data_IF_079218812010
#
_entry.id   IF_079218812010
#
_cell.length_a   1.000
_cell.length_b   1.000
_cell.length_c   1.000
_cell.angle_alpha   90.00
_cell.angle_beta   90.00
_cell.angle_gamma   90.00
#
_symmetry.space_group_name_H-M   'P 1'
#
loop_
_entity.id
_entity.type
_entity.pdbx_description
1 polymer ?
#
# COMPACT_ATOMS: atom_id res chain seq x y z
N UNK A 1 32.69 11.49 25.81
CA UNK A 1 31.69 9.90 26.30
C UNK A 1 30.65 9.50 24.98
N UNK A 2 30.67 8.65 24.20
CA UNK A 2 29.58 8.96 23.24
C UNK A 2 28.28 8.04 24.35
N UNK A 3 27.48 8.65 24.01
CA UNK A 3 25.89 7.48 24.34
C UNK A 3 25.50 6.69 23.97
N UNK A 4 25.55 5.60 24.51
CA UNK A 4 24.67 4.40 23.65
C UNK A 4 22.79 5.14 23.09
N UNK A 5 22.78 6.00 23.63
CA UNK A 5 21.50 6.53 23.25
C UNK A 5 21.49 7.54 21.50
N UNK A 6 23.11 7.46 20.98
CA UNK A 6 23.37 8.22 19.79
C UNK A 6 22.93 6.99 18.58
N UNK A 7 23.42 5.87 19.60
CA UNK A 7 23.01 4.97 18.32
C UNK A 7 22.11 3.87 17.93
N UNK A 8 21.49 3.49 16.69
CA UNK A 8 20.07 2.77 15.91
C UNK A 8 20.13 2.05 15.16
N UNK A 9 19.79 1.12 14.78
CA UNK A 9 19.96 0.42 13.92
C UNK A 9 18.34 1.16 13.03
N UNK A 10 18.83 1.41 11.92
CA UNK A 10 17.49 1.90 10.75
C UNK A 10 17.70 1.12 9.43
N UNK A 11 16.35 0.69 9.08
CA UNK A 11 16.23 0.70 7.51
C UNK A 11 17.01 1.37 6.61
N UNK A 12 17.72 1.02 5.86
CA UNK A 12 18.64 1.91 5.06
C UNK A 12 18.11 1.12 3.10
N UNK A 13 17.46 1.89 2.67
CA UNK A 13 16.56 1.30 1.33
C UNK A 13 17.95 2.10 -0.09
N UNK A 14 18.80 0.95 -0.15
CA UNK A 14 19.40 0.82 -1.18
C UNK A 14 18.81 1.00 -2.71
N UNK A 15 18.99 1.57 -3.70
CA UNK A 15 18.01 1.42 -4.59
C UNK A 15 19.03 2.05 -5.65
N UNK A 16 19.14 1.24 -6.53
CA UNK A 16 19.64 1.60 -8.25
C UNK A 16 18.67 1.20 -9.43
N UNK A 17 18.81 1.49 -10.81
CA UNK A 17 18.41 1.54 -11.87
C UNK A 17 19.31 0.50 -12.61
N UNK A 18 18.69 -0.46 -13.57
CA UNK A 18 19.18 -1.06 -14.69
C UNK A 18 19.38 -0.23 -16.00
N UNK A 19 20.27 -0.84 -16.36
CA UNK A 19 20.24 -0.26 -18.00
C UNK A 19 18.81 -0.18 -18.98
N UNK A 20 18.06 -1.53 -18.21
CA UNK A 20 16.32 -0.85 -18.92
C UNK A 20 15.75 0.25 -18.09
N UNK A 21 16.45 0.93 -17.53
CA UNK A 21 15.61 1.83 -16.58
C UNK A 21 14.87 1.58 -15.03
N UNK A 22 14.64 0.33 -15.10
CA UNK A 22 13.94 -0.40 -13.91
C UNK A 22 14.87 0.07 -12.63
N UNK A 23 13.63 0.32 -11.71
CA UNK A 23 14.01 0.24 -10.27
C UNK A 23 14.30 -0.56 -9.81
N UNK A 24 15.34 -0.70 -9.24
CA UNK A 24 15.19 -2.34 -8.16
C UNK A 24 15.51 -1.63 -6.63
N UNK A 25 15.23 -2.48 -5.43
CA UNK A 25 15.63 -1.78 -4.08
C UNK A 25 15.56 -3.21 -3.40
N UNK A 26 16.52 -3.14 -2.44
CA UNK A 26 16.87 -3.56 -1.26
C UNK A 26 16.65 -3.27 -0.09
N UNK A 27 16.20 -3.35 1.15
CA UNK A 27 16.03 -2.85 2.37
C UNK A 27 17.08 -3.60 3.05
N UNK A 28 18.37 -2.28 3.86
CA UNK A 28 19.28 -3.28 4.26
C UNK A 28 19.02 -2.27 6.02
N UNK A 29 19.88 -3.32 6.69
CA UNK A 29 19.68 -3.07 8.26
C UNK A 29 21.49 -2.24 8.52
N UNK A 30 20.90 -0.88 8.71
CA UNK A 30 22.18 -0.33 9.00
C UNK A 30 22.22 0.22 10.62
N UNK A 31 23.68 0.46 10.89
CA UNK A 31 23.76 0.90 12.38
C UNK A 31 24.26 2.48 12.04
N UNK A 32 23.09 3.56 12.77
CA UNK A 32 23.17 4.93 12.56
C UNK A 32 23.91 5.53 14.21
N UNK A 33 24.29 6.71 13.70
CA UNK A 33 25.10 7.37 14.87
C UNK A 33 24.49 8.79 14.41
N UNK A 34 23.37 9.38 15.47
CA UNK A 34 23.07 10.81 15.40
C UNK A 34 22.25 10.86 13.94
N UNK A 35 21.39 9.83 13.62
CA UNK A 35 20.84 9.71 12.24
C UNK A 35 21.94 9.72 10.94
N UNK A 36 23.41 9.57 11.07
CA UNK A 36 24.00 9.39 9.94
C UNK A 36 24.33 7.47 9.71
N UNK A 37 24.48 7.14 9.10
CA UNK A 37 24.89 5.80 8.67
C UNK A 37 26.39 6.08 8.45
N UNK A 38 26.56 4.92 9.87
CA UNK A 38 28.42 4.29 10.18
C UNK A 38 28.58 3.39 9.21
N UNK A 39 27.57 2.62 9.46
CA UNK A 39 27.58 0.73 9.19
C UNK A 39 26.51 0.32 8.32
N UNK A 40 26.99 -0.30 7.26
CA UNK A 40 25.94 -1.06 6.56
C UNK A 40 26.25 -2.73 7.40
N UNK A 41 25.34 -3.57 7.65
CA UNK A 41 25.10 -5.16 8.00
C UNK A 41 24.43 -5.83 6.59
N UNK A 42 24.79 -6.93 7.47
CA UNK A 42 24.11 -7.87 6.63
C UNK A 42 23.05 -8.60 7.20
N UNK A 43 22.45 -8.74 8.15
CA UNK A 43 21.58 -8.92 9.01
C UNK A 43 20.21 -8.94 7.96
N UNK A 44 20.05 -8.05 6.77
CA UNK A 44 18.97 -8.53 6.14
C UNK A 44 18.79 -9.59 5.48
N UNK A 45 20.19 -10.47 5.00
CA UNK A 45 19.57 -11.88 4.74
C UNK A 45 19.10 -12.31 5.32
N UNK A 46 18.39 -12.08 6.68
CA UNK A 46 18.27 -12.84 7.28
C UNK A 46 16.88 -12.82 7.37
N UNK A 47 16.14 -11.54 7.15
CA UNK A 47 14.84 -11.70 6.93
C UNK A 47 14.29 -12.14 5.32
N UNK A 48 13.41 -12.84 5.96
CA UNK A 48 12.51 -13.66 4.55
C UNK A 48 13.31 -14.42 3.95
N UNK A 49 12.20 -15.57 3.55
CA UNK A 49 12.87 -17.14 3.25
C UNK A 49 13.53 -16.39 2.15
N UNK A 50 14.95 -17.72 2.58
CA UNK A 50 16.24 -18.22 1.20
C UNK A 50 15.73 -18.26 -0.32
N UNK A 51 14.58 -18.58 -0.25
CA UNK A 51 13.86 -18.98 -2.09
C UNK A 51 13.47 -17.58 -2.62
N UNK A 52 13.36 -16.11 -1.63
CA UNK A 52 12.42 -15.54 -2.18
C UNK A 52 13.31 -14.59 -2.26
N UNK A 53 14.69 -14.33 -1.45
CA UNK A 53 16.01 -13.36 -1.85
C UNK A 53 16.29 -12.86 -3.23
N UNK A 54 15.58 -13.49 -4.41
CA UNK A 54 15.91 -12.99 -5.56
C UNK A 54 14.94 -12.10 -6.49
N UNK A 55 13.86 -11.54 -4.89
CA UNK A 55 12.66 -10.51 -5.87
C UNK A 55 12.74 -9.75 -4.71
N UNK A 56 13.47 -8.45 -4.94
CA UNK A 56 14.18 -7.31 -4.47
C UNK A 56 13.04 -6.12 -4.43
N UNK A 57 11.91 -6.56 -3.77
CA UNK A 57 10.86 -5.60 -3.96
C UNK A 57 9.84 -5.38 -2.65
N UNK A 58 9.86 -4.53 -1.60
CA UNK A 58 8.81 -4.24 -1.24
C UNK A 58 8.26 -4.75 0.22
N UNK A 59 8.08 -6.23 -0.08
CA UNK A 59 7.85 -7.23 0.85
C UNK A 59 8.19 -6.84 2.26
N UNK A 60 9.24 -7.04 2.02
CA UNK A 60 10.50 -7.17 3.69
C UNK A 60 10.44 -6.03 4.35
N UNK A 61 10.40 -4.55 3.48
CA UNK A 61 10.50 -3.13 4.56
C UNK A 61 9.94 -2.99 5.63
N UNK A 62 8.77 -3.63 5.92
CA UNK A 62 8.18 -3.82 7.38
C UNK A 62 8.58 -4.62 8.07
N UNK A 63 9.45 -5.63 7.73
CA UNK A 63 9.60 -7.16 8.72
C UNK A 63 11.46 -6.27 9.02
N UNK A 64 12.05 -5.65 7.84
CA UNK A 64 13.59 -4.77 7.98
C UNK A 64 13.32 -3.85 9.73
N UNK A 65 12.03 -3.17 9.23
CA UNK A 65 11.55 -2.13 10.80
C UNK A 65 11.38 -2.70 11.48
N UNK A 66 10.84 -3.96 11.71
CA UNK A 66 10.74 -4.41 12.97
C UNK A 66 11.75 -5.47 13.95
N UNK A 67 13.02 -5.96 13.03
CA UNK A 67 14.09 -6.26 13.07
C UNK A 67 14.91 -5.26 13.70
N UNK A 68 14.80 -3.94 12.70
CA UNK A 68 15.54 -2.93 13.34
C UNK A 68 14.98 -2.49 15.02
N UNK A 69 13.59 -2.29 15.03
CA UNK A 69 13.13 -1.97 16.29
C UNK A 69 13.44 -3.01 17.47
N UNK A 70 13.76 -4.61 17.05
CA UNK A 70 14.00 -5.32 17.90
C UNK A 70 15.56 -5.23 18.27
N UNK A 71 15.94 -5.30 17.48
CA UNK A 71 17.76 -5.00 17.53
C UNK A 71 18.09 -3.69 18.63
N UNK A 72 17.58 -2.45 18.39
CA UNK A 72 17.13 -1.00 18.94
C UNK A 72 17.14 -1.57 20.83
N UNK A 73 15.89 -2.25 20.85
CA UNK A 73 15.13 -2.65 21.96
C UNK A 73 16.56 -3.88 22.94
N UNK A 74 16.72 -4.39 22.08
CA UNK A 74 17.87 -5.93 22.78
C UNK A 74 19.23 -5.16 23.07
N UNK A 75 19.46 -4.45 22.32
CA UNK A 75 21.04 -3.65 22.49
C UNK A 75 21.50 -2.77 23.12
N UNK A 76 20.09 -1.50 22.26
CA UNK A 76 20.76 -0.62 23.72
C UNK A 76 19.54 0.06 24.68
N UNK A 77 18.16 -0.52 24.70
CA UNK A 77 17.32 -0.15 25.65
C UNK A 77 16.78 -0.80 26.75
N UNK A 78 17.02 -2.24 26.73
CA UNK A 78 16.07 -3.23 27.55
C UNK A 78 17.33 -2.72 28.62
N UNK A 79 16.63 -3.93 30.00
CA UNK A 79 17.46 -3.76 31.06
C UNK A 79 18.57 -4.69 30.88
N UNK A 80 19.78 -4.65 31.83
CA UNK A 80 21.03 -5.45 31.66
C UNK A 80 20.89 -6.56 31.41
N UNK A 81 19.37 -7.24 32.60
CA UNK A 81 19.55 -8.55 32.42
C UNK A 81 19.61 -9.45 31.30
N UNK A 82 19.19 -8.65 30.02
CA UNK A 82 18.80 -8.97 28.83
C UNK A 82 19.05 -8.44 28.08
N UNK A 83 20.52 -7.48 27.99
CA UNK A 83 20.81 -6.29 27.27
C UNK A 83 21.95 -7.51 26.34
N UNK A 84 21.86 -7.64 25.06
CA UNK A 84 22.50 -8.18 24.23
C UNK A 84 23.99 -7.15 23.76
N UNK A 85 25.20 -7.62 24.08
CA UNK A 85 26.17 -6.64 23.06
C UNK A 85 26.36 -7.24 21.76
N UNK A 86 25.82 -8.07 21.58
CA UNK A 86 26.07 -8.23 19.46
C UNK A 86 24.90 -9.72 19.45
N UNK A 87 24.43 -10.20 18.16
CA UNK A 87 23.21 -10.30 17.94
C UNK A 87 23.17 -12.10 18.63
N UNK A 88 24.51 -12.50 18.60
CA UNK A 88 24.97 -14.02 19.37
C UNK A 88 24.61 -14.45 20.90
N UNK A 89 24.39 -12.89 21.05
CA UNK A 89 24.01 -12.89 22.92
C UNK A 89 22.51 -12.43 22.96
N UNK A 90 22.12 -12.66 22.16
CA UNK A 90 20.25 -12.61 22.38
C UNK A 90 19.79 -13.60 22.88
N UNK A 91 19.00 -13.85 23.98
CA UNK A 91 18.67 -15.18 24.45
C UNK A 91 17.08 -15.09 24.60
N UNK A 92 16.65 -16.06 24.61
CA UNK A 92 14.85 -15.87 24.21
C UNK A 92 14.13 -15.54 25.17
N UNK A 93 14.66 -15.00 26.14
CA UNK A 93 14.06 -14.06 27.43
C UNK A 93 13.88 -13.06 26.72
N UNK A 94 14.87 -12.78 25.98
CA UNK A 94 15.05 -10.90 25.61
C UNK A 94 13.87 -11.29 24.68
N UNK A 95 13.72 -11.94 23.48
CA UNK A 95 12.28 -11.77 22.88
C UNK A 95 11.14 -12.07 23.13
N UNK A 96 11.05 -12.53 24.27
CA UNK A 96 9.75 -12.91 25.18
C UNK A 96 9.61 -11.57 25.58
N UNK A 97 10.40 -11.45 26.35
CA UNK A 97 10.63 -9.55 27.14
C UNK A 97 9.66 -8.45 26.26
N UNK A 98 11.00 -8.43 24.97
CA UNK A 98 10.39 -7.27 23.43
C UNK A 98 9.16 -7.38 23.00
N UNK A 99 8.36 -8.40 22.62
CA UNK A 99 6.94 -8.84 21.92
C UNK A 99 5.48 -8.50 23.50
N UNK A 100 6.16 -8.69 24.53
CA UNK A 100 5.43 -8.16 25.80
C UNK A 100 5.34 -7.33 25.91
N UNK A 101 6.67 -6.26 25.94
CA UNK A 101 6.25 -4.87 25.74
C UNK A 101 5.83 -3.89 24.55
N UNK A 102 5.81 -4.74 23.35
CA UNK A 102 5.41 -4.14 22.40
C UNK A 102 4.22 -3.74 22.17
N UNK A 103 3.99 -5.49 22.73
CA UNK A 103 2.18 -6.00 22.83
C UNK A 103 1.36 -4.48 23.89
N UNK A 104 2.13 -4.28 24.74
CA UNK A 104 1.60 -3.84 25.75
C UNK A 104 1.78 -2.36 26.05
N UNK A 105 2.65 -1.72 25.66
CA UNK A 105 3.15 -0.33 25.48
C UNK A 105 2.27 0.83 24.17
N UNK A 106 1.75 1.88 24.71
CA UNK A 106 1.00 2.64 23.84
C UNK A 106 1.82 3.27 22.65
N UNK A 107 1.21 3.17 21.71
CA UNK A 107 1.84 3.65 20.17
C UNK A 107 1.79 5.07 20.16
N UNK A 108 2.69 5.72 18.66
CA UNK A 108 2.23 7.06 19.49
C UNK A 108 1.31 7.55 19.20
N UNK A 109 0.05 7.20 18.88
CA UNK A 109 -1.82 7.33 19.00
C UNK A 109 -2.00 7.35 20.10
N UNK A 110 -1.40 6.96 21.20
CA UNK A 110 -1.88 6.56 22.57
C UNK A 110 -2.75 5.43 22.39
N UNK A 111 -2.30 4.54 21.62
CA UNK A 111 -3.04 3.05 21.39
C UNK A 111 -2.57 2.05 21.97
N UNK A 112 -2.98 0.68 21.84
CA UNK A 112 -2.08 -0.36 21.84
C UNK A 112 -1.82 -0.84 20.58
N UNK A 113 -1.37 -1.79 20.20
CA UNK A 113 -0.89 -2.29 19.18
C UNK A 113 -1.95 -3.47 18.37
N UNK A 114 -2.45 -3.13 17.52
CA UNK A 114 -3.59 -4.61 17.31
C UNK A 114 -2.86 -5.95 17.48
N UNK A 115 -4.18 -7.10 17.66
CA UNK A 115 -3.40 -8.29 17.41
C UNK A 115 -2.75 -8.77 15.71
N UNK A 116 -2.76 -8.20 14.99
CA UNK A 116 -2.47 -8.40 13.76
C UNK A 116 -1.12 -7.40 13.63
N UNK A 117 -0.96 -6.73 14.43
CA UNK A 117 0.32 -5.79 14.30
C UNK A 117 1.04 -6.75 15.35
N UNK A 118 0.73 -6.89 16.64
CA UNK A 118 2.06 -8.29 17.66
C UNK A 118 2.10 -9.22 16.76
N UNK A 119 0.88 -9.70 16.01
CA UNK A 119 1.50 -11.53 15.47
C UNK A 119 2.54 -10.96 14.39
N UNK A 120 2.27 -9.93 13.39
CA UNK A 120 3.22 -9.69 12.55
C UNK A 120 4.46 -9.36 13.13
N UNK A 121 4.53 -8.84 14.32
CA UNK A 121 6.17 -8.42 15.13
C UNK A 121 6.73 -9.95 15.47
N UNK A 122 5.84 -10.50 16.04
CA UNK A 122 5.97 -11.77 16.36
C UNK A 122 6.88 -13.03 15.50
N UNK A 123 6.27 -12.63 14.40
CA UNK A 123 6.68 -13.46 13.28
C UNK A 123 8.03 -12.69 12.11
N UNK A 124 7.99 -11.02 12.55
CA UNK A 124 9.44 -10.76 11.94
C UNK A 124 10.76 -11.22 12.77
N UNK A 125 10.19 -10.86 14.15
CA UNK A 125 11.36 -11.22 15.17
C UNK A 125 11.82 -12.49 15.14
N UNK A 126 10.68 -13.66 15.06
CA UNK A 126 11.05 -15.25 15.63
C UNK A 126 11.61 -15.22 14.42
N UNK A 127 10.95 -15.51 13.09
CA UNK A 127 11.50 -15.49 11.85
C UNK A 127 13.43 -15.06 11.31
N UNK A 128 13.63 -13.83 12.02
CA UNK A 128 15.03 -13.53 12.58
C UNK A 128 15.99 -13.90 12.98
N UNK A 129 15.18 -14.47 13.90
CA UNK A 129 16.17 -15.41 14.95
C UNK A 129 16.46 -16.86 14.44
N UNK A 130 15.57 -17.34 13.88
CA UNK A 130 15.58 -18.79 13.59
C UNK A 130 15.74 -18.58 12.48
N UNK A 131 16.11 -17.95 11.39
CA UNK A 131 17.35 -17.65 10.07
C UNK A 131 18.43 -17.51 10.50
N UNK A 132 18.79 -16.68 11.41
CA UNK A 132 19.84 -16.84 12.25
C UNK A 132 20.73 -17.72 12.81
N UNK A 133 19.92 -18.56 13.76
CA UNK A 133 20.52 -19.90 13.75
C UNK A 133 20.40 -20.85 13.48
N UNK A 134 20.14 -21.46 11.96
CA UNK A 134 20.19 -21.69 10.93
C UNK A 134 21.15 -21.81 10.12
N UNK A 135 21.76 -20.11 9.97
CA UNK A 135 22.49 -20.17 8.74
C UNK A 135 24.13 -20.22 9.72
N UNK A 136 23.66 -19.57 10.89
CA UNK A 136 25.55 -19.21 11.40
C UNK A 136 26.33 -21.02 12.04
N UNK A 137 25.32 -22.07 11.53
CA UNK A 137 25.83 -23.36 12.33
C UNK A 137 26.80 -22.80 13.33
N UNK A 138 26.67 -22.17 14.05
CA UNK A 138 27.81 -21.35 15.18
C UNK A 138 27.28 -21.91 16.36
N UNK A 139 27.89 -22.95 16.95
CA UNK A 139 27.55 -23.45 18.73
C UNK A 139 27.47 -22.47 19.47
N UNK A 140 27.28 -21.10 19.03
CA UNK A 140 27.31 -19.69 20.11
C UNK A 140 26.19 -19.38 20.31
N UNK A 141 25.11 -19.10 19.19
CA UNK A 141 23.96 -19.19 18.99
C UNK A 141 22.69 -19.92 19.96
N UNK A 142 22.89 -19.28 20.79
CA UNK A 142 22.07 -19.96 22.13
C UNK A 142 21.06 -20.95 21.70
N UNK A 143 21.58 -22.40 22.25
CA UNK A 143 20.34 -23.37 22.49
C UNK A 143 19.06 -23.16 22.64
N UNK A 144 18.71 -22.50 23.30
CA UNK A 144 17.19 -21.35 23.38
C UNK A 144 17.10 -20.86 22.17
N UNK A 145 17.53 -20.42 21.26
CA UNK A 145 16.83 -19.96 19.68
C UNK A 145 16.52 -20.74 19.40
N UNK A 146 17.24 -22.06 18.98
CA UNK A 146 16.99 -23.37 18.70
C UNK A 146 15.85 -24.07 19.22
N UNK A 147 15.44 -24.37 20.47
CA UNK A 147 14.54 -24.71 20.99
C UNK A 147 13.52 -24.32 20.58
N UNK A 148 13.91 -22.95 20.13
CA UNK A 148 12.69 -22.22 20.22
C UNK A 148 11.97 -21.92 18.74
N UNK A 149 12.13 -22.65 17.38
CA UNK A 149 11.77 -22.99 16.55
C UNK A 149 12.18 -24.76 15.82
N UNK A 150 12.68 -25.47 16.70
CA UNK A 150 12.83 -26.62 15.79
C UNK A 150 11.24 -26.93 16.05
N UNK A 151 10.79 -26.99 17.45
CA UNK A 151 9.43 -28.09 16.99
C UNK A 151 8.13 -26.68 16.11
N UNK A 152 8.70 -25.95 15.43
CA UNK A 152 7.19 -25.11 14.87
C UNK A 152 7.51 -25.87 13.26
N UNK A 153 7.90 -27.03 12.68
CA UNK A 153 8.17 -27.47 11.58
C UNK A 153 7.66 -28.49 11.70
N UNK A 154 5.90 -29.10 12.43
CA UNK A 154 5.59 -30.09 12.36
C UNK A 154 4.92 -30.13 10.92
N UNK A 155 5.11 -31.35 10.50
CA UNK A 155 4.23 -31.66 9.08
C UNK A 155 3.00 -31.55 8.73
N UNK A 156 2.13 -31.42 9.99
CA UNK A 156 0.49 -30.58 9.80
C UNK A 156 0.48 -29.59 9.89
N UNK A 157 1.72 -28.40 9.77
CA UNK A 157 1.37 -27.03 9.34
C UNK A 157 1.78 -26.71 7.59
N UNK A 158 2.16 -27.98 6.68
CA UNK A 158 2.10 -27.90 5.27
C UNK A 158 0.50 -27.46 4.50
N UNK A 159 0.10 -26.43 4.58
CA UNK A 159 -1.26 -26.00 3.17
C UNK A 159 -0.90 -26.12 2.03
N UNK A 160 -1.38 -26.84 1.22
CA UNK A 160 -1.19 -26.80 -0.07
C UNK A 160 -1.97 -25.05 -0.84
N UNK A 161 -1.11 -24.82 -1.23
CA UNK A 161 -1.33 -23.61 -2.12
C UNK A 161 -2.45 -23.66 -2.75
N UNK A 162 -3.28 -23.06 -3.76
CA UNK A 162 -4.21 -22.78 -4.72
C UNK A 162 -3.36 -23.20 -6.14
N UNK A 163 -2.18 -23.18 -5.94
CA UNK A 163 -1.60 -23.57 -6.96
C UNK A 163 -0.60 -24.80 -6.85
N UNK A 164 -1.13 -25.74 -5.57
CA UNK A 164 -0.07 -27.08 -5.49
C UNK A 164 1.03 -26.86 -4.82
N UNK A 165 1.24 -25.50 -4.72
CA UNK A 165 2.56 -25.46 -4.35
C UNK A 165 2.39 -26.05 -2.16
N UNK A 166 3.41 -26.27 -1.78
CA UNK A 166 3.43 -26.39 -0.30
C UNK A 166 3.72 -25.35 -0.01
N UNK A 167 2.95 -24.28 1.01
CA UNK A 167 3.55 -23.41 2.01
C UNK A 167 3.90 -24.05 3.24
N UNK A 168 4.51 -23.65 3.98
CA UNK A 168 5.24 -23.89 5.35
C UNK A 168 4.77 -22.96 6.23
N UNK A 169 3.98 -23.50 6.98
CA UNK A 169 3.47 -22.38 8.02
C UNK A 169 4.45 -22.20 9.18
N UNK A 170 5.15 -21.42 9.86
CA UNK A 170 5.96 -21.55 11.01
C UNK A 170 5.03 -20.97 11.95
N UNK A 171 4.91 -21.50 13.06
CA UNK A 171 4.48 -21.65 14.28
C UNK A 171 5.86 -21.60 15.49
N UNK A 172 5.76 -20.33 15.97
CA UNK A 172 6.53 -19.77 17.06
C UNK A 172 5.66 -20.46 18.53
N UNK A 173 6.87 -20.94 19.21
CA UNK A 173 6.24 -21.33 20.68
C UNK A 173 5.75 -20.35 21.24
N UNK A 174 6.21 -19.00 21.09
CA UNK A 174 5.90 -17.43 22.17
C UNK A 174 4.93 -17.38 21.38
N UNK A 175 3.97 -17.46 22.76
CA UNK A 175 2.79 -16.61 23.15
C UNK A 175 2.63 -15.50 23.20
N UNK A 176 2.01 -14.16 22.91
CA UNK A 176 1.75 -13.27 22.75
C UNK A 176 0.61 -12.78 23.74
N UNK A 177 0.33 -11.96 24.95
CA UNK A 177 -0.50 -11.65 25.43
C UNK A 177 -0.87 -10.36 24.75
N UNK A 178 -1.89 -10.06 24.53
CA UNK A 178 -2.31 -8.36 23.67
C UNK A 178 -3.06 -7.89 24.55
N UNK A 179 -3.22 -6.46 25.37
CA UNK A 179 -4.37 -5.71 25.56
C UNK A 179 -5.83 -5.72 24.76
N UNK A 180 -5.47 -5.68 23.34
CA UNK A 180 -6.58 -5.25 22.24
C UNK A 180 -6.46 -4.04 22.07
N UNK A 181 -5.46 -3.03 20.89
CA UNK A 181 -5.80 -2.07 20.65
C UNK A 181 -7.41 -1.71 20.05
N UNK A 182 -7.67 -0.38 20.21
CA UNK A 182 -9.00 0.31 19.30
C UNK A 182 -8.87 -0.40 17.60
N UNK A 183 -9.65 -1.24 17.13
CA UNK A 183 -9.99 -1.42 16.17
C UNK A 183 -10.48 -0.08 15.53
N UNK A 184 -9.70 0.75 15.11
CA UNK A 184 -10.37 1.56 13.50
C UNK A 184 -10.94 1.29 12.71
N UNK A 185 -12.11 1.17 12.73
CA UNK A 185 -12.84 0.38 11.61
C UNK A 185 -12.44 1.58 10.11
N UNK A 186 -11.45 1.38 9.39
CA UNK A 186 -11.02 1.65 8.48
C UNK A 186 -12.33 1.46 7.49
N UNK A 187 -12.90 2.54 7.29
CA UNK A 187 -13.91 2.73 6.61
C UNK A 187 -13.24 2.68 5.15
N UNK A 188 -14.67 1.40 4.51
CA UNK A 188 -14.05 1.08 3.00
C UNK A 188 -15.11 1.37 2.08
N UNK A 189 -16.46 1.43 2.38
CA UNK A 189 -17.57 1.52 1.86
C UNK A 189 -17.42 3.08 1.74
N UNK A 190 -18.36 3.15 0.28
CA UNK A 190 -18.64 4.77 0.26
C UNK A 190 -19.99 4.57 -0.08
N UNK A 191 -20.73 5.08 -0.03
CA UNK A 191 -22.10 5.35 -0.41
C UNK A 191 -22.06 6.02 -1.36
N UNK A 192 -23.08 5.21 -2.79
CA UNK A 192 -22.79 5.72 -4.06
C UNK A 192 -23.21 7.21 -4.66
N UNK A 193 -24.11 7.65 -3.51
CA UNK A 193 -24.19 9.57 -3.72
C UNK A 193 -23.48 9.99 -2.86
N UNK A 194 -22.27 9.53 -2.36
CA UNK A 194 -21.47 10.24 -1.96
C UNK A 194 -20.10 10.54 -3.31
N UNK A 195 -19.76 9.57 -4.22
CA UNK A 195 -19.22 9.10 -4.99
C UNK A 195 -19.23 10.82 -5.60
N UNK A 196 -20.68 11.56 -6.37
CA UNK A 196 -20.66 12.70 -7.50
C UNK A 196 -19.87 13.72 -6.25
N UNK A 197 -20.43 14.17 -5.06
CA UNK A 197 -19.72 15.43 -4.27
C UNK A 197 -18.35 14.99 -3.80
N UNK A 198 -17.89 13.53 -3.97
CA UNK A 198 -16.09 13.63 -3.39
C UNK A 198 -15.97 14.38 -5.23
N UNK A 199 -16.02 13.46 -6.45
CA UNK A 199 -16.05 13.80 -7.54
C UNK A 199 -16.10 15.43 -7.78
N UNK A 200 -16.81 16.00 -7.35
CA UNK A 200 -17.34 17.58 -7.91
C UNK A 200 -15.95 18.41 -6.49
N UNK A 201 -15.79 17.60 -5.35
CA UNK A 201 -14.90 18.92 -4.75
C UNK A 201 -13.35 18.41 -5.17
N UNK A 202 -13.19 17.39 -5.89
CA UNK A 202 -11.72 16.89 -6.46
C UNK A 202 -11.50 17.97 -7.32
N UNK A 203 -12.43 17.83 -8.62
CA UNK A 203 -12.23 18.75 -9.68
C UNK A 203 -11.84 20.22 -9.59
N UNK A 204 -13.06 21.10 -8.39
CA UNK A 204 -12.94 21.87 -7.83
C UNK A 204 -11.55 22.29 -7.17
N UNK A 205 -11.00 21.53 -6.72
CA UNK A 205 -10.40 21.69 -5.42
C UNK A 205 -8.25 21.17 -6.21
N UNK A 206 -8.21 20.25 -6.78
CA UNK A 206 -7.63 19.60 -7.49
C UNK A 206 -7.86 19.36 -8.80
N UNK A 207 -7.97 19.64 -10.27
CA UNK A 207 -8.70 19.01 -11.13
C UNK A 207 -7.12 18.50 -12.12
N UNK A 208 -6.20 18.50 -11.50
CA UNK A 208 -4.84 17.97 -11.93
C UNK A 208 -5.01 16.42 -11.34
N UNK A 209 -5.64 16.24 -10.36
CA UNK A 209 -5.75 14.48 -9.48
C UNK A 209 -7.51 14.12 -9.65
N UNK A 210 -8.24 14.66 -10.90
CA UNK A 210 -9.44 14.14 -10.81
C UNK A 210 -9.04 12.79 -11.46
N UNK A 211 -8.32 12.60 -12.68
CA UNK A 211 -8.12 11.56 -13.17
C UNK A 211 -7.87 10.49 -12.39
N UNK A 212 -6.71 10.58 -11.56
CA UNK A 212 -5.69 9.38 -11.03
C UNK A 212 -6.99 9.00 -9.99
N UNK A 213 -8.14 9.63 -9.34
CA UNK A 213 -9.25 9.25 -8.86
C UNK A 213 -10.38 8.66 -9.35
N UNK A 214 -10.53 9.00 -10.57
CA UNK A 214 -11.19 8.22 -11.68
C UNK A 214 -10.58 6.87 -11.69
N UNK A 215 -9.01 6.89 -12.00
CA UNK A 215 -8.27 5.44 -12.35
C UNK A 215 -8.37 4.78 -11.14
N UNK A 216 -8.68 4.80 -10.00
CA UNK A 216 -8.93 4.32 -8.71
C UNK A 216 -10.16 3.85 -8.59
N UNK A 217 -11.50 4.33 -9.14
CA UNK A 217 -12.34 4.54 -9.28
C UNK A 217 -12.93 3.24 -10.87
N UNK A 218 -12.41 3.66 -11.75
CA UNK A 218 -13.16 2.39 -12.69
C UNK A 218 -11.64 1.71 -12.95
N UNK A 219 -10.41 1.41 -13.00
CA UNK A 219 -9.66 0.95 -12.97
C UNK A 219 -9.12 0.03 -11.62
N UNK A 220 -9.65 0.29 -10.70
CA UNK A 220 -8.97 -0.49 -9.57
C UNK A 220 -7.74 -0.47 -9.16
N UNK A 221 -6.86 0.70 -9.25
CA UNK A 221 -6.08 0.94 -9.14
C UNK A 221 -5.41 1.15 -7.67
N UNK A 222 -4.19 0.79 -6.88
CA UNK A 222 -4.17 1.37 -5.72
C UNK A 222 -3.06 2.59 -6.04
N UNK A 223 -3.63 3.29 -4.58
CA UNK A 223 -2.71 4.73 -4.61
C UNK A 223 -1.32 4.61 -5.31
N UNK A 224 -0.51 3.82 -5.03
CA UNK A 224 0.39 3.77 -5.56
C UNK A 224 1.06 3.23 -7.18
N UNK A 225 0.13 2.67 -7.54
CA UNK A 225 0.13 2.24 -8.88
C UNK A 225 -0.50 3.52 -9.94
N UNK A 226 -1.38 4.04 -9.12
CA UNK A 226 -2.08 4.96 -9.71
C UNK A 226 -0.81 6.22 -10.08
N UNK A 227 0.34 6.43 -9.09
CA UNK A 227 1.50 7.37 -9.24
C UNK A 227 2.40 6.99 -10.22
N UNK A 228 2.35 5.74 -10.38
CA UNK A 228 3.28 5.17 -11.56
C UNK A 228 3.05 5.43 -13.30
N UNK A 229 1.36 5.91 -13.69
CA UNK A 229 0.48 6.06 -14.74
C UNK A 229 1.63 6.73 -15.32
N UNK A 230 2.24 6.42 -16.71
CA UNK A 230 2.76 7.28 -17.53
C UNK A 230 2.27 7.44 -18.87
N UNK A 231 2.21 8.61 -19.22
CA UNK A 231 1.26 9.43 -20.41
C UNK A 231 1.80 8.38 -21.61
N UNK A 232 0.94 8.41 -22.99
CA UNK A 232 0.91 7.36 -24.02
C UNK A 232 2.04 7.81 -24.87
N UNK A 233 2.80 9.06 -24.76
CA UNK A 233 3.68 9.50 -25.32
C UNK A 233 5.21 9.50 -24.42
N UNK A 234 5.37 8.65 -23.32
CA UNK A 234 5.90 8.89 -22.89
C UNK A 234 7.35 7.78 -23.53
N UNK A 235 8.36 8.66 -23.44
CA UNK A 235 9.86 7.87 -23.95
C UNK A 235 10.00 6.24 -23.67
N UNK A 236 10.08 6.09 -22.62
CA UNK A 236 10.07 4.44 -21.81
C UNK A 236 9.06 3.85 -22.24
N UNK A 237 8.86 2.50 -22.48
CA UNK A 237 7.61 1.13 -22.68
C UNK A 237 6.95 1.40 -21.27
N UNK A 238 5.65 1.50 -21.43
CA UNK A 238 4.29 1.64 -20.33
C UNK A 238 4.23 2.66 -20.54
N UNK A 239 2.95 2.85 -19.99
CA UNK A 239 1.81 4.18 -20.37
C UNK A 239 0.46 3.80 -20.65
N UNK A 240 -0.32 4.54 -21.14
CA UNK A 240 -1.57 4.67 -20.97
C UNK A 240 -1.82 3.93 -22.46
N UNK A 241 -2.56 2.86 -22.98
CA UNK A 241 -2.66 2.68 -24.54
C UNK A 241 -4.53 2.44 -24.27
N UNK A 242 -4.45 3.25 -25.68
CA UNK A 242 -6.33 2.97 -26.03
C UNK A 242 -6.61 2.82 -27.47
N UNK A 243 -7.56 2.00 -28.01
CA UNK A 243 -8.00 2.24 -28.86
C UNK A 243 -9.43 3.26 -29.14
N UNK A 244 -9.54 3.82 -30.32
CA UNK A 244 -10.78 5.07 -30.52
C UNK A 244 -11.67 3.97 -31.73
N UNK A 245 -13.09 3.94 -31.97
CA UNK A 245 -13.77 3.98 -32.61
C UNK A 245 -14.89 4.85 -33.00
N UNK A 246 -14.89 5.73 -33.80
CA UNK A 246 -16.28 6.61 -33.97
C UNK A 246 -15.96 7.85 -32.85
N UNK A 247 -14.37 8.27 -32.91
CA UNK A 247 -14.15 9.41 -31.27
C UNK A 247 -14.24 8.53 -29.47
N UNK A 248 -15.05 7.35 -29.85
CA UNK A 248 -15.04 6.35 -28.50
C UNK A 248 -14.01 5.90 -28.37
N UNK A 249 -13.87 5.69 -26.68
CA UNK A 249 -12.60 4.32 -26.27
C UNK A 249 -13.64 3.13 -26.78
N UNK A 250 -12.49 2.29 -27.11
CA UNK A 250 -13.21 0.66 -27.33
C UNK A 250 -12.48 -0.24 -26.52
N UNK A 251 -11.23 0.45 -25.68
CA UNK A 251 -10.40 -0.22 -25.21
C UNK A 251 -9.54 1.05 -24.55
N UNK A 252 -8.84 0.86 -23.19
CA UNK A 252 -8.04 1.87 -22.50
C UNK A 252 -7.38 1.05 -21.68
N UNK A 253 -5.93 0.76 -21.44
CA UNK A 253 -5.44 0.07 -20.73
C UNK A 253 -4.18 0.73 -20.45
N UNK A 254 -3.54 0.61 -19.08
CA UNK A 254 -2.33 1.02 -18.62
C UNK A 254 -1.64 0.13 -18.15
N UNK A 255 0.05 0.37 -18.98
CA UNK A 255 0.70 -0.43 -18.24
C UNK A 255 1.92 -0.19 -17.16
N UNK A 256 1.29 -1.99 -16.14
CA UNK A 256 2.41 -1.26 -14.92
C UNK A 256 3.11 -2.38 -14.70
N UNK A 257 4.04 -3.13 -16.01
CA UNK A 257 4.58 -4.01 -16.56
C UNK A 257 6.14 -3.52 -15.53
N UNK A 258 6.54 -2.71 -16.02
CA UNK A 258 7.57 -2.07 -15.50
C UNK A 258 7.74 -1.21 -14.27
N UNK A 259 8.55 -0.82 -13.59
CA UNK A 259 9.07 -0.25 -12.37
C UNK A 259 10.03 0.66 -12.74
N UNK A 260 9.82 1.64 -13.59
CA UNK A 260 10.87 3.10 -14.20
C UNK A 260 10.88 3.95 -12.85
N UNK A 261 11.99 4.39 -12.47
CA UNK A 261 12.14 5.94 -11.31
C UNK A 261 11.43 7.15 -12.75
N UNK A 262 10.39 7.60 -11.94
CA UNK A 262 9.68 9.22 -12.33
C UNK A 262 10.15 10.09 -11.97
N UNK A 263 11.25 10.07 -11.51
CA UNK A 263 12.04 10.90 -10.68
C UNK A 263 13.28 11.38 -10.58
N UNK A 264 14.10 12.44 -11.39
CA UNK A 264 15.21 12.97 -11.36
C UNK A 264 16.11 13.20 -10.46
N UNK A 265 14.86 12.82 -9.18
CA UNK A 265 16.04 13.01 -7.59
C UNK A 265 15.86 11.79 -6.77
N UNK A 266 15.20 10.69 -7.35
CA UNK A 266 15.44 9.18 -7.07
C UNK A 266 14.45 8.77 -6.18
N UNK A 267 13.30 9.92 -5.72
CA UNK A 267 12.73 9.70 -5.14
C UNK A 267 11.50 8.43 -6.01
N UNK A 268 10.61 7.45 -5.20
CA UNK A 268 9.72 6.18 -5.40
C UNK A 268 8.25 7.41 -5.03
N UNK A 269 8.10 7.24 -6.63
CA UNK A 269 6.44 8.09 -6.65
C UNK A 269 5.04 7.07 -6.12
N UNK A 270 5.47 5.85 -5.79
CA UNK A 270 4.70 4.53 -5.07
C UNK A 270 5.26 3.40 -5.51
N UNK A 271 4.85 2.32 -5.20
CA UNK A 271 4.53 0.57 -5.22
C UNK A 271 3.83 0.11 -6.11
N UNK A 272 4.24 -0.15 -7.38
CA UNK A 272 3.41 -1.15 -8.28
C UNK A 272 3.42 -2.53 -7.66
N UNK A 273 2.38 -2.78 -6.67
CA UNK A 273 2.42 -4.30 -6.05
C UNK A 273 2.26 -5.64 -6.96
N UNK A 274 2.20 -5.52 -7.73
CA UNK A 274 1.88 -6.84 -9.27
C UNK A 274 2.38 -5.96 -10.47
N UNK A 275 3.16 -6.18 -11.19
CA UNK A 275 3.27 -6.28 -12.43
C UNK A 275 2.25 -7.07 -13.37
N UNK A 276 1.99 -5.97 -14.24
CA UNK A 276 0.51 -5.94 -15.29
C UNK A 276 0.23 -5.45 -16.61
N UNK A 277 -0.90 -5.37 -17.39
CA UNK A 277 -1.43 -4.39 -18.24
C UNK A 277 -2.75 -5.06 -17.26
N UNK A 278 -3.08 -3.40 -16.32
CA UNK A 278 -4.67 -3.15 -16.15
C UNK A 278 -5.80 -3.03 -17.28
N UNK A 279 -6.51 -3.01 -17.66
CA UNK A 279 -7.61 -2.62 -18.66
C UNK A 279 -8.91 -2.01 -17.68
N UNK A 280 -9.36 -0.99 -18.23
CA UNK A 280 -10.50 -0.12 -17.20
C UNK A 280 -12.12 -1.22 -18.24
N UNK A 281 -12.61 -1.32 -16.96
CA UNK A 281 -13.71 -2.09 -17.47
C UNK A 281 -14.51 -1.54 -17.97
N UNK A 282 -15.30 -2.18 -19.28
CA UNK A 282 -15.93 -1.41 -20.20
C UNK A 282 -16.92 -0.56 -19.81
N UNK A 283 -17.44 -0.97 -18.67
CA UNK A 283 -18.94 0.02 -18.69
C UNK A 283 -18.10 1.46 -18.28
N UNK A 284 -17.10 1.62 -17.53
CA UNK A 284 -16.45 2.85 -17.19
C UNK A 284 -15.35 3.93 -18.05
N UNK A 285 -15.48 2.87 -19.39
CA UNK A 285 -14.93 3.47 -21.00
C UNK A 285 -15.04 5.25 -21.29
N UNK A 286 -16.49 5.40 -20.92
CA UNK A 286 -16.69 6.86 -21.39
C UNK A 286 -16.00 7.82 -20.28
N UNK A 287 -16.49 7.56 -19.18
CA UNK A 287 -16.59 8.12 -17.63
C UNK A 287 -14.58 8.69 -18.05
N UNK A 288 -13.77 7.31 -18.18
CA UNK A 288 -12.32 7.07 -18.28
C UNK A 288 -11.84 7.91 -19.51
N UNK A 289 -12.35 8.01 -20.49
CA UNK A 289 -12.54 9.07 -21.59
C UNK A 289 -12.20 10.47 -21.29
N UNK A 290 -13.64 11.16 -20.56
CA UNK A 290 -13.87 12.26 -20.63
C UNK A 290 -12.62 13.11 -19.43
N UNK A 291 -12.32 12.07 -18.44
CA UNK A 291 -11.75 12.36 -17.18
C UNK A 291 -10.25 12.29 -18.13
N UNK A 292 -10.34 11.40 -19.46
CA UNK A 292 -8.12 11.88 -19.36
C UNK A 292 -8.04 12.52 -20.48
N UNK A 293 -9.26 13.07 -21.17
CA UNK A 293 -9.25 14.15 -22.67
C UNK A 293 -9.08 15.73 -21.36
N UNK A 294 -9.67 15.39 -20.50
CA UNK A 294 -10.11 17.23 -19.58
C UNK A 294 -8.57 16.49 -19.02
N UNK A 295 -8.04 16.33 -18.50
CA UNK A 295 -6.21 15.95 -18.05
C UNK A 295 -5.33 16.49 -18.97
N UNK A 296 -5.42 15.81 -19.69
CA UNK A 296 -4.45 16.12 -21.10
C UNK A 296 -4.58 17.78 -21.61
N UNK A 297 -5.82 18.59 -21.19
CA UNK A 297 -5.45 19.90 -20.92
C UNK A 297 -4.67 20.93 -20.31
N UNK A 298 -4.67 19.62 -18.87
CA UNK A 298 -4.00 20.38 -17.82
C UNK A 298 -2.29 20.47 -17.51
N UNK A 299 -2.27 19.30 -18.34
CA UNK A 299 -0.69 19.22 -18.50
C UNK A 299 -0.27 19.80 -20.02
N UNK A 300 0.21 20.33 -19.55
CA UNK A 300 1.85 21.21 -20.22
C UNK A 300 3.07 20.15 -20.13
N UNK A 301 3.19 19.60 -21.34
CA UNK A 301 4.38 18.72 -21.61
C UNK A 301 5.35 19.30 -21.74
N UNK A 302 5.90 20.58 -21.79
CA UNK A 302 7.07 21.09 -22.20
C UNK A 302 7.43 21.38 -20.61
N UNK A 303 6.76 21.48 -19.81
CA UNK A 303 7.13 21.93 -18.32
C UNK A 303 7.62 20.58 -17.32
N UNK A 304 7.38 19.24 -17.75
CA UNK A 304 7.09 17.92 -17.14
C UNK A 304 8.66 17.46 -17.85
N UNK A 305 9.44 16.74 -16.33
CA UNK A 305 10.29 15.96 -16.86
C UNK A 305 10.33 14.83 -17.83
N UNK A 306 11.44 14.50 -18.06
CA UNK A 306 11.24 13.23 -19.63
C UNK A 306 10.40 12.36 -19.28
N UNK A 307 10.21 11.38 -18.02
CA UNK A 307 10.04 10.17 -17.70
C UNK A 307 8.71 10.20 -18.07
N UNK A 308 8.22 11.51 -18.71
CA UNK A 308 6.62 10.74 -18.92
C UNK A 308 5.98 10.33 -17.74
N UNK A 309 5.94 11.45 -16.17
CA UNK A 309 4.61 10.84 -15.53
C UNK A 309 3.76 11.69 -16.04
N UNK A 310 1.96 11.04 -15.75
CA UNK A 310 0.81 11.36 -15.97
C UNK A 310 0.85 12.61 -14.74
N UNK A 311 1.04 12.43 -13.52
CA UNK A 311 0.50 12.85 -12.46
C UNK A 311 1.57 13.82 -12.10
N UNK A 312 1.31 15.11 -11.95
CA UNK A 312 2.99 16.09 -11.49
C UNK A 312 2.65 16.81 -9.92
N UNK A 313 3.47 17.39 -9.49
CA UNK A 313 3.35 18.33 -8.73
C UNK A 313 3.10 19.89 -9.30
N UNK A 314 2.02 20.76 -8.33
CA UNK A 314 1.64 21.87 -9.14
C UNK A 314 2.66 22.52 -9.00
N UNK A 315 3.89 22.82 -8.04
CA UNK A 315 5.17 23.73 -8.33
C UNK A 315 6.12 22.55 -9.49
N UNK A 316 6.85 23.74 -9.40
CA UNK A 316 8.04 23.44 -10.61
C UNK A 316 9.46 22.99 -9.68
N UNK A 317 10.18 22.38 -10.28
CA UNK A 317 11.52 22.29 -9.53
C UNK A 317 12.53 23.33 -9.58
N UNK A 318 12.65 23.40 -8.62
CA UNK A 318 13.84 25.12 -8.62
C UNK A 318 14.83 24.69 -9.46
N UNK A 319 15.38 23.16 -9.23
CA UNK A 319 16.69 22.97 -10.03
C UNK A 319 17.08 22.33 -11.37
N UNK A 320 15.64 21.93 -11.84
CA UNK A 320 15.63 21.51 -13.14
C UNK A 320 14.51 22.38 -14.08
N UNK A 321 13.80 23.61 -13.50
CA UNK A 321 13.04 24.29 -14.15
C UNK A 321 11.21 23.01 -14.25
N UNK A 322 11.41 22.05 -14.00
CA UNK A 322 10.33 21.50 -14.57
C UNK A 322 9.27 20.99 -13.09
N UNK A 323 7.85 20.30 -13.56
CA UNK A 323 7.65 19.45 -12.65
C UNK A 323 7.94 18.25 -12.73
N UNK A 324 8.01 17.99 -11.34
CA UNK A 324 8.47 16.34 -10.87
C UNK A 324 7.30 15.62 -10.83
N UNK A 325 6.89 14.05 -10.83
CA UNK A 325 6.04 13.33 -10.46
C UNK A 325 5.68 12.94 -9.37
N UNK A 326 4.28 12.80 -9.06
CA UNK A 326 3.42 13.35 -7.49
C UNK A 326 4.00 11.92 -7.05
N UNK A 327 4.60 12.19 -5.81
CA UNK A 327 4.36 10.91 -4.69
C UNK A 327 2.78 10.87 -3.72
N UNK A 328 3.29 9.35 -4.09
CA UNK A 328 1.73 8.80 -3.56
C UNK A 328 1.45 9.31 -2.03
N UNK A 329 2.92 9.55 -1.59
CA UNK A 329 2.48 10.64 0.38
C UNK A 329 1.45 11.79 -0.50
N UNK A 330 2.10 12.47 -0.96
CA UNK A 330 1.34 14.30 -1.40
C UNK A 330 0.07 13.70 -2.43
N UNK A 331 -0.21 12.62 -3.21
CA UNK A 331 -1.40 12.34 -3.78
C UNK A 331 -2.59 12.43 -2.81
N UNK A 332 -2.14 10.90 -1.45
CA UNK A 332 -3.13 10.90 -0.26
C UNK A 332 -3.25 12.45 0.36
N UNK A 333 -2.02 13.11 0.89
CA UNK A 333 -2.89 14.15 1.68
C UNK A 333 -3.45 15.18 1.24
N UNK A 334 -3.37 15.39 -0.20
CA UNK A 334 -3.86 16.71 -0.82
C UNK A 334 -5.38 16.07 -0.76
N UNK A 335 -5.77 14.81 -1.43
CA UNK A 335 -7.13 13.90 -1.58
C UNK A 335 -8.00 14.04 -0.63
N UNK A 336 -7.04 13.65 0.74
CA UNK A 336 -7.86 13.73 2.27
C UNK A 336 -8.24 14.59 2.81
N UNK A 337 -7.32 15.86 2.50
CA UNK A 337 -7.45 17.24 2.75
C UNK A 337 -8.72 18.32 2.45
N UNK A 338 -8.81 17.39 0.95
CA UNK A 338 -9.77 17.99 0.22
C UNK A 338 -11.05 17.23 0.86
N UNK A 339 -11.25 15.74 1.54
CA UNK A 339 -12.70 15.09 1.50
C UNK A 339 -13.00 15.97 3.14
N UNK A 340 -11.88 15.67 3.91
CA UNK A 340 -11.83 16.64 5.21
C UNK A 340 -12.46 18.01 5.36
N UNK A 341 -12.00 19.02 4.27
CA UNK A 341 -12.12 20.12 4.46
C UNK A 341 -13.31 20.76 4.07
N UNK A 342 -13.92 19.60 3.21
CA UNK A 342 -14.79 19.91 1.82
C UNK A 342 -16.05 19.02 1.69
N UNK A 343 -15.96 17.71 1.27
CA UNK A 343 -16.65 16.62 1.57
C UNK A 343 -17.59 16.30 2.23
N UNK A 344 -16.78 16.41 3.80
CA UNK A 344 -17.39 15.49 5.17
C UNK A 344 -18.35 17.16 5.55
N UNK A 345 -17.70 18.55 5.34
CA UNK A 345 -18.82 19.65 5.77
C UNK A 345 -20.24 19.44 5.21
N UNK A 346 -19.90 19.25 3.74
CA UNK A 346 -21.10 18.93 2.75
C UNK A 346 -21.88 18.16 3.02
N UNK A 347 -21.54 17.02 3.01
CA UNK A 347 -22.16 15.46 3.52
C UNK A 347 -22.90 15.54 4.53
N UNK A 348 -22.37 16.35 5.84
CA UNK A 348 -22.91 16.51 7.12
C UNK A 348 -24.52 17.27 7.21
N UNK A 349 -24.17 18.26 6.45
CA UNK A 349 -25.45 19.09 6.01
C UNK A 349 -26.35 18.58 5.37
N UNK A 350 -26.70 17.63 4.57
CA UNK A 350 -27.34 16.43 3.65
C UNK A 350 -28.28 16.23 4.32
N UNK A 351 -29.21 16.77 3.87
CA UNK A 351 -30.71 16.32 4.35
C UNK A 351 -30.91 14.50 3.82
N UNK A 352 -30.02 13.75 3.02
CA UNK A 352 -29.57 11.98 3.14
C UNK A 352 -29.10 11.61 4.65
N UNK A 353 -29.96 10.56 5.13
CA UNK A 353 -29.34 10.30 6.43
C UNK A 353 -27.73 9.54 5.96
N UNK A 354 -28.61 8.15 5.04
CA UNK A 354 -27.35 7.59 4.62
C UNK A 354 -26.17 8.50 4.50
N UNK A 355 -25.44 9.50 3.36
CA UNK A 355 -24.75 10.92 3.56
C UNK A 355 -24.03 11.41 4.80
N UNK A 356 -25.14 11.50 5.59
CA UNK A 356 -24.72 12.12 7.44
C UNK A 356 -24.03 11.04 8.06
N UNK A 357 -24.74 9.68 7.80
CA UNK A 357 -24.00 8.73 8.47
C UNK A 357 -22.47 8.17 8.16
N UNK A 358 -22.39 8.40 6.85
CA UNK A 358 -21.39 8.29 6.09
C UNK A 358 -20.15 9.24 6.92
N UNK A 359 -20.50 10.38 6.37
CA UNK A 359 -19.41 11.65 6.74
C UNK A 359 -19.49 11.54 8.30
N UNK A 360 -20.48 11.21 9.41
CA UNK A 360 -19.96 10.86 10.89
C UNK A 360 -19.34 10.33 10.65
N UNK A 361 -19.15 9.22 10.21
CA UNK A 361 -18.09 7.60 10.43
C UNK A 361 -16.60 8.43 9.79
N UNK A 362 -16.70 9.00 8.84
CA UNK A 362 -15.18 9.16 7.98
C UNK A 362 -14.64 10.34 9.17
N UNK A 363 -15.48 11.23 10.33
CA UNK A 363 -14.99 11.92 10.90
C UNK A 363 -14.58 11.46 11.88
N UNK A 364 -15.02 10.42 12.77
CA UNK A 364 -14.68 9.59 13.99
C UNK A 364 -13.34 8.78 13.45
N UNK A 365 -13.16 7.74 12.20
CA UNK A 365 -12.51 7.35 11.89
C UNK A 365 -11.63 7.39 10.69
N UNK A 366 -10.84 6.25 10.34
CA UNK A 366 -9.58 6.55 9.42
C UNK A 366 -10.04 6.38 8.24
N UNK A 367 -10.18 6.90 7.02
CA UNK A 367 -10.62 6.95 5.60
C UNK A 367 -9.78 7.26 4.83
N UNK A 368 -9.37 5.88 4.20
CA UNK A 368 -8.27 6.17 2.88
C UNK A 368 -8.53 5.60 1.41
N UNK A 369 -7.86 6.47 0.48
CA UNK A 369 -8.18 6.57 -0.77
C UNK A 369 -8.28 4.85 -1.05
N UNK A 370 -7.90 3.86 -0.46
CA UNK A 370 -8.17 2.48 -0.76
C UNK A 370 -9.87 2.14 -0.85
N UNK A 371 -10.34 3.15 -0.16
CA UNK A 371 -11.71 3.05 -0.50
C UNK A 371 -12.30 3.69 -2.04
N UNK A 372 -11.94 4.12 -2.63
CA UNK A 372 -12.28 4.07 -4.17
C UNK A 372 -11.98 2.62 -4.95
N UNK A 373 -10.88 1.58 -4.62
CA UNK A 373 -10.58 0.29 -5.37
C UNK A 373 -11.68 -0.61 -4.53
N UNK A 374 -12.15 0.12 -3.38
CA UNK A 374 -13.26 -1.31 -2.57
C UNK A 374 -14.42 -1.09 -3.83
N UNK A 375 -15.13 0.66 -3.80
CA UNK A 375 -16.29 0.64 -4.19
C UNK A 375 -15.86 0.07 -5.80
N UNK A 376 -14.79 0.38 -6.89
CA UNK A 376 -14.63 -0.31 -7.52
C UNK A 376 -15.08 -2.17 -7.56
N UNK A 377 -13.96 -2.65 -6.71
CA UNK A 377 -14.94 -4.15 -6.17
C UNK A 377 -16.25 -4.39 -6.25
N UNK A 378 -16.86 -3.49 -5.59
CA UNK A 378 -18.86 -3.61 -5.03
C UNK A 378 -19.21 -3.16 -6.82
N UNK A 379 -19.12 -2.22 -7.72
CA UNK A 379 -19.15 -2.44 -8.85
C UNK A 379 -19.27 -3.58 -9.50
N UNK A 380 -18.03 -4.22 -9.80
CA UNK A 380 -17.98 -5.06 -10.38
C UNK A 380 -18.99 -6.86 -10.31
N UNK A 381 -19.30 -6.56 -8.69
CA UNK A 381 -19.74 -7.72 -8.27
C UNK A 381 -21.47 -7.37 -8.56
N UNK A 382 -21.71 -5.95 -8.38
CA UNK A 382 -22.95 -5.65 -8.73
C UNK A 382 -23.49 -5.72 -10.38
N UNK A 383 -22.24 -5.73 -11.31
CA UNK A 383 -22.30 -5.95 -12.15
C UNK A 383 -22.39 -7.84 -12.79
N UNK A 384 -22.71 -8.61 -11.73
CA UNK A 384 -22.71 -10.02 -11.61
C UNK A 384 -21.46 -10.75 -12.50
N UNK A 385 -20.13 -9.90 -12.53
CA UNK A 385 -18.54 -10.69 -12.88
C UNK A 385 -18.57 -11.22 -11.46
N UNK A 386 -18.07 -13.12 -12.14
CA UNK A 386 -17.46 -13.76 -11.76
C UNK A 386 -16.04 -13.22 -10.70
N UNK A 387 -15.99 -14.37 -9.46
CA UNK A 387 -14.42 -14.39 -8.90
C UNK A 387 -13.28 -14.11 -9.45
N UNK A 388 -13.35 -14.75 -10.89
CA UNK A 388 -12.12 -14.90 -11.52
C UNK A 388 -12.01 -13.74 -12.75
N UNK A 389 -12.94 -12.77 -12.72
CA UNK A 389 -13.50 -11.73 -13.86
C UNK A 389 -13.27 -10.46 -12.38
N UNK A 390 -13.69 -10.64 -11.73
CA UNK A 390 -13.15 -9.69 -10.29
C UNK A 390 -11.18 -9.77 -9.81
N UNK A 391 -10.97 -10.88 -9.84
CA UNK A 391 -9.43 -11.25 -9.36
C UNK A 391 -9.09 -10.67 -10.81
N UNK A 392 -9.38 -10.70 -11.74
CA UNK A 392 -8.57 -10.01 -13.08
C UNK A 392 -8.83 -8.63 -13.12
N UNK A 393 -9.66 -8.08 -13.15
CA UNK A 393 -9.74 -6.48 -12.98
C UNK A 393 -9.18 -6.26 -11.83
N UNK A 394 -9.30 -6.37 -10.87
CA UNK A 394 -8.54 -5.89 -9.63
C UNK A 394 -6.55 -6.15 -9.57
N UNK A 395 -6.61 -7.00 -10.57
CA UNK A 395 -4.99 -7.34 -10.31
C UNK A 395 -4.93 -8.13 -9.24
N UNK A 396 -5.42 -8.82 -9.08
CA UNK A 396 -5.30 -9.49 -7.48
C UNK A 396 -4.30 -11.15 -8.18
N UNK A 397 -3.84 -11.33 -6.64
CA UNK A 397 -3.45 -12.57 -7.63
C UNK A 397 -4.26 -13.69 -6.70
N UNK A 398 -5.08 -13.58 -5.71
CA UNK A 398 -6.33 -14.73 -4.81
C UNK A 398 -7.37 -14.25 -5.23
N UNK A 399 -8.19 -14.81 -5.47
CA UNK A 399 -9.69 -15.05 -5.56
C UNK A 399 -10.38 -14.88 -4.25
N UNK A 400 -9.47 -15.02 -2.98
CA UNK A 400 -10.00 -15.03 -1.66
C UNK A 400 -10.62 -14.01 -1.58
N UNK A 401 -10.32 -12.38 -1.55
CA UNK A 401 -11.06 -11.30 -1.69
C UNK A 401 -12.16 -11.03 -2.57
N UNK A 402 -12.12 -11.12 -3.43
CA UNK A 402 -13.04 -11.60 -4.78
C UNK A 402 -14.48 -12.61 -3.98
N UNK A 403 -14.13 -13.75 -3.72
CA UNK A 403 -14.97 -14.59 -2.55
C UNK A 403 -15.36 -14.12 -1.47
N UNK A 404 -15.04 -13.14 -0.81
CA UNK A 404 -15.50 -12.38 0.69
C UNK A 404 -16.83 -11.48 -0.21
N UNK A 405 -16.18 -10.48 -1.10
CA UNK A 405 -17.59 -9.79 -1.89
C UNK A 405 -18.70 -10.47 -2.13
N UNK A 406 -18.56 -11.34 -2.98
CA UNK A 406 -19.54 -12.39 -3.94
C UNK A 406 -20.13 -13.28 -2.67
N UNK A 407 -19.87 -13.36 -1.61
CA UNK A 407 -20.52 -14.26 -0.20
C UNK A 407 -21.66 -13.18 0.03
N UNK A 408 -20.81 -11.96 0.08
CA UNK A 408 -21.79 -10.46 0.53
C UNK A 408 -22.18 -9.78 -0.15
N UNK A 409 -23.02 -10.27 -1.69
CA UNK A 409 -23.85 -9.58 -3.07
C UNK A 409 -25.36 -9.70 -2.39
N UNK A 410 -25.83 -10.71 -1.80
CA UNK A 410 -26.84 -10.39 -1.46
C UNK A 410 -27.46 -8.76 -0.39
N UNK A 411 -26.72 -9.01 0.54
CA UNK A 411 -26.41 -7.97 1.03
C UNK A 411 -26.62 -6.66 0.21
N UNK A 412 -24.90 -6.74 -0.32
CA UNK A 412 -25.11 -5.38 -1.56
C UNK A 412 -25.86 -5.18 -2.58
N UNK A 413 -26.73 -6.19 -2.65
CA UNK A 413 -27.37 -6.23 -3.68
C UNK A 413 -29.30 -5.50 -3.23
N UNK A 414 -29.22 -6.02 -2.12
CA UNK A 414 -30.17 -4.91 -1.79
C UNK A 414 -30.04 -3.72 -1.08
N UNK A 415 -28.61 -3.78 -0.72
CA UNK A 415 -28.74 -1.91 -0.55
C UNK A 415 -28.40 -1.05 -1.97
N UNK A 416 -27.86 -1.72 -2.91
CA UNK A 416 -28.04 -0.87 -4.26
C UNK A 416 -28.87 -1.26 -5.62
N UNK A 417 -29.19 -2.12 -5.29
CA UNK A 417 -30.66 -2.50 -6.56
C UNK A 417 -31.61 -1.30 -6.90
N UNK A 418 -31.76 -0.24 -5.83
CA UNK A 418 -32.55 1.13 -6.38
C UNK A 418 -31.38 2.09 -7.95
N UNK A 419 -30.35 1.62 -7.88
CA UNK A 419 -29.12 2.46 -8.08
C UNK A 419 -28.41 2.10 -9.25
N UNK A 420 -28.36 0.83 -10.23
CA UNK A 420 -28.21 0.54 -11.10
C UNK A 420 -28.09 0.44 -12.16
N UNK A 421 -29.11 1.50 -12.67
CA UNK A 421 -29.35 2.72 -13.56
C UNK A 421 -28.44 4.07 -13.55
N UNK A 422 -28.38 4.67 -12.35
CA UNK A 422 -28.06 5.52 -12.13
C UNK A 422 -26.16 5.82 -11.96
N UNK A 423 -25.53 5.38 -12.48
CA UNK A 423 -24.39 5.20 -11.86
C UNK A 423 -23.51 5.72 -13.30
N UNK A 424 -23.98 5.61 -14.50
CA UNK A 424 -23.05 6.21 -15.38
C UNK A 424 -23.99 7.12 -16.07
N UNK A 425 -24.93 7.32 -16.17
CA UNK A 425 -26.00 8.48 -15.59
C UNK A 425 -25.62 9.78 -15.13
N UNK A 426 -25.84 9.28 -13.46
CA UNK A 426 -25.51 10.34 -12.71
C UNK A 426 -24.20 11.19 -12.99
N UNK A 427 -22.44 9.86 -13.23
CA UNK A 427 -21.70 10.27 -13.44
C UNK A 427 -21.29 11.26 -14.67
N UNK A 428 -22.30 10.50 -15.76
CA UNK A 428 -21.93 11.66 -17.00
C UNK A 428 -22.90 12.65 -16.99
N UNK A 429 -24.02 12.75 -16.07
CA UNK A 429 -24.41 13.77 -15.76
C UNK A 429 -23.71 15.21 -14.95
N UNK A 430 -23.53 14.68 -14.03
CA UNK A 430 -22.32 15.44 -13.39
C UNK A 430 -20.99 15.87 -14.13
N UNK A 431 -20.76 15.12 -14.85
CA UNK A 431 -19.43 15.77 -15.68
C UNK A 431 -20.06 16.58 -16.82
N UNK A 432 -21.29 16.12 -17.22
CA UNK A 432 -21.56 17.23 -18.47
C UNK A 432 -21.79 18.74 -17.88
N UNK A 433 -22.75 18.85 -16.17
CA UNK A 433 -23.66 19.82 -15.49
C UNK A 433 -22.12 20.74 -15.51
N UNK A 434 -21.15 20.17 -15.15
CA UNK A 434 -19.68 20.79 -15.37
C UNK A 434 -19.07 21.05 -16.21
N UNK A 435 -19.20 20.92 -17.40
CA UNK A 435 -18.70 21.39 -18.38
C UNK A 435 -19.45 22.98 -19.14
N UNK A 436 -20.61 23.06 -18.25
CA UNK A 436 -21.61 24.09 -18.89
C UNK A 436 -21.05 25.73 -17.63
N UNK A 437 -20.03 25.42 -16.39
CA UNK A 437 -19.79 26.14 -15.71
C UNK A 437 -18.14 26.83 -15.92
#
# INVERSE_FOLDING_TARGET
MIAYNDFAFKPYAYEWVDDRNELYRIDLISITMNGNVIKLTDYHIYIGDKKKTKKLYSQNHDNVRRVCNFLNYVIFQCNKIYRANNIADICFDAVKVYLREYATTLNRFKDYPSQQSVEKERYAVCHFMYNISDFRKDNTIHYYARKLYSNSSSKDNVLKSYRGNEITYWDYEIQVEYKGGHKYNLIRDIPQKAIPVILRWIKLKAPELYFAVILQLCAGLREGEAMNVRRANSKYYGGIKYSKVNGLYKSFEIDLTKKYLLRSDGKVVGHIKRSRIQSVYSVFLPIVQNAYEAHLKIINEDEIESEGPMFVTSKVNRKTGKRMALTKHAYCNRISNIVNKYVIPELIKSNDPELKVFAMKVNENRWGLHAFRHWYTVQLVLNNEDSNSIAFFRGDNSMKTAFTYIQNKGELMKRYTKINNLISDELIKVISEMENV
#
